data_IF_791201209293
#
_entry.id   IF_791201209293
#
_cell.length_a   1.000
_cell.length_b   1.000
_cell.length_c   1.000
_cell.angle_alpha   90.00
_cell.angle_beta   90.00
_cell.angle_gamma   90.00
#
_symmetry.space_group_name_H-M   'P 1'
#
loop_
_entity.id
_entity.type
_entity.pdbx_description
1 polymer ?
#
# COMPACT_ATOMS: atom_id res chain seq x y z
N UNK A 1 -22.78 -0.36 16.13
CA UNK A 1 -22.26 0.32 16.66
C UNK A 1 -21.75 1.44 15.50
N UNK A 2 -20.49 2.12 16.17
CA UNK A 2 -20.45 3.01 15.83
C UNK A 2 -19.26 2.77 14.74
N UNK A 3 -18.74 1.83 14.90
CA UNK A 3 -18.04 1.02 13.77
C UNK A 3 -18.58 1.30 12.25
N UNK A 4 -19.57 1.41 12.74
CA UNK A 4 -20.38 1.68 10.80
C UNK A 4 -19.54 3.08 10.44
N UNK A 5 -19.98 4.09 11.62
CA UNK A 5 -19.54 5.54 11.40
C UNK A 5 -18.41 5.91 10.93
N UNK A 6 -17.31 5.26 11.33
CA UNK A 6 -15.75 5.49 11.40
C UNK A 6 -15.57 4.88 10.38
N UNK A 7 -16.06 3.67 9.74
CA UNK A 7 -15.79 3.13 8.43
C UNK A 7 -16.22 4.03 7.30
N UNK A 8 -17.55 4.31 6.73
CA UNK A 8 -18.61 5.24 6.26
C UNK A 8 -17.39 6.67 6.39
N UNK A 9 -17.04 6.87 7.37
CA UNK A 9 -16.42 8.40 7.08
C UNK A 9 -14.98 8.30 6.92
N UNK A 10 -14.25 7.20 6.65
CA UNK A 10 -13.07 6.78 6.60
C UNK A 10 -13.11 6.48 4.89
N UNK A 11 -14.32 5.95 4.17
CA UNK A 11 -14.40 5.59 3.22
C UNK A 11 -14.13 3.84 2.98
N UNK A 12 -12.77 3.48 2.02
CA UNK A 12 -12.93 2.30 2.20
C UNK A 12 -11.24 1.83 2.60
N UNK A 13 -10.94 0.32 2.34
CA UNK A 13 -9.92 -0.43 2.53
C UNK A 13 -9.18 -1.13 1.18
N UNK A 14 -8.05 -0.82 0.39
CA UNK A 14 -7.48 -1.88 -0.24
C UNK A 14 -6.02 -2.09 0.34
N UNK A 15 -5.93 -3.22 -0.36
CA UNK A 15 -4.58 -3.62 0.03
C UNK A 15 -4.04 -3.95 -1.31
N UNK A 16 -2.65 -3.37 -1.53
CA UNK A 16 -2.14 -3.16 -2.26
C UNK A 16 -0.29 -4.05 -2.18
N UNK A 17 -0.38 -4.94 -3.23
CA UNK A 17 0.37 -5.81 -3.60
C UNK A 17 1.69 -5.66 -4.24
N UNK A 18 2.37 -5.08 -3.60
CA UNK A 18 4.02 -4.73 -3.83
C UNK A 18 4.78 -5.89 -4.11
N UNK A 19 5.75 -5.54 -5.30
CA UNK A 19 6.83 -6.13 -5.99
C UNK A 19 7.71 -5.24 -5.92
N UNK A 20 9.10 -5.37 -5.39
CA UNK A 20 10.19 -5.16 -5.22
C UNK A 20 10.97 -5.06 -6.56
N UNK A 21 11.92 -4.25 -7.41
CA UNK A 21 13.06 -4.33 -8.15
C UNK A 21 14.35 -4.46 -7.31
N UNK A 22 14.99 -6.22 -7.02
CA UNK A 22 16.02 -6.52 -6.43
C UNK A 22 17.44 -6.18 -6.76
N UNK A 23 17.55 -5.22 -8.55
CA UNK A 23 18.50 -4.89 -9.34
C UNK A 23 18.41 -3.42 -8.37
N UNK A 24 17.17 -2.82 -8.34
CA UNK A 24 17.21 -1.53 -8.52
C UNK A 24 17.48 -0.88 -6.47
N UNK A 25 16.61 -1.78 -5.97
CA UNK A 25 17.25 -1.76 -4.38
C UNK A 25 18.63 -2.27 -4.25
N UNK A 26 19.29 -2.90 -4.67
CA UNK A 26 20.87 -3.25 -4.50
C UNK A 26 21.41 -2.21 -4.94
N UNK A 27 21.51 -1.19 -6.26
CA UNK A 27 21.99 -0.01 -6.76
C UNK A 27 21.61 0.78 -5.56
N UNK A 28 20.45 0.86 -5.21
CA UNK A 28 20.45 2.48 -4.12
C UNK A 28 21.17 1.83 -3.05
N UNK A 29 20.90 0.58 -2.21
CA UNK A 29 21.33 0.45 -1.18
C UNK A 29 20.08 0.34 -0.15
N UNK A 30 19.28 -0.28 -0.86
CA UNK A 30 17.96 0.04 0.13
C UNK A 30 18.02 -1.44 0.02
N UNK A 31 16.69 -1.69 1.17
CA UNK A 31 15.86 -3.11 1.68
C UNK A 31 14.98 -3.21 1.43
N UNK A 32 14.41 -4.34 1.16
CA UNK A 32 12.89 -4.72 1.39
C UNK A 32 12.14 -3.80 2.71
N UNK A 33 12.65 -3.66 3.52
CA UNK A 33 12.69 -2.85 5.03
C UNK A 33 12.63 -1.70 4.96
N UNK A 34 13.43 -0.97 4.04
CA UNK A 34 13.26 0.56 3.60
C UNK A 34 12.53 0.78 2.79
N UNK A 35 11.51 0.22 1.50
CA UNK A 35 10.57 -0.05 0.91
C UNK A 35 9.25 0.56 1.83
N UNK A 36 9.43 -0.87 2.86
CA UNK A 36 8.15 -0.81 3.42
C UNK A 36 7.99 0.63 4.60
N UNK A 37 9.20 0.72 5.07
CA UNK A 37 8.95 1.89 5.85
C UNK A 37 8.71 3.40 5.08
N UNK A 38 9.06 3.42 3.99
CA UNK A 38 8.45 4.46 3.51
C UNK A 38 6.70 4.71 3.16
N UNK A 39 6.61 2.95 2.37
CA UNK A 39 5.16 3.41 2.43
C UNK A 39 4.28 3.49 3.81
N UNK A 40 5.23 2.84 4.61
CA UNK A 40 3.89 3.29 6.04
C UNK A 40 4.27 5.01 6.45
N UNK A 41 5.28 5.78 5.35
CA UNK A 41 5.56 7.21 6.31
C UNK A 41 4.07 7.75 5.43
N UNK A 42 3.12 7.29 4.74
CA UNK A 42 2.07 8.10 4.26
C UNK A 42 0.92 7.50 5.49
N UNK A 43 0.01 8.90 5.60
CA UNK A 43 -1.08 8.32 6.58
C UNK A 43 -2.06 7.37 6.16
N UNK A 44 -2.42 7.22 4.70
CA UNK A 44 -3.38 6.67 4.72
C UNK A 44 -2.62 5.17 4.39
N UNK A 45 -1.53 4.89 4.61
CA UNK A 45 -0.81 3.10 4.54
C UNK A 45 -1.36 2.94 6.61
N UNK A 46 -1.93 2.05 6.50
CA UNK A 46 -2.22 1.58 7.90
C UNK A 46 -1.53 0.65 8.53
N UNK A 47 -0.77 -0.23 7.90
CA UNK A 47 0.28 -1.41 7.66
C UNK A 47 0.76 -1.68 6.14
N UNK A 48 2.10 -2.16 6.64
CA UNK A 48 2.70 -2.32 5.43
C UNK A 48 3.36 -3.71 6.06
N UNK A 49 3.38 -5.04 5.69
CA UNK A 49 3.66 -6.25 5.73
C UNK A 49 4.64 -6.70 4.90
N UNK A 50 5.90 -7.25 4.97
CA UNK A 50 6.64 -7.73 4.35
C UNK A 50 6.41 -9.34 4.41
N UNK A 51 5.89 -9.93 3.11
CA UNK A 51 5.39 -10.99 3.22
C UNK A 51 6.48 -12.30 2.12
N UNK A 52 6.43 -12.90 2.02
CA UNK A 52 6.97 -14.19 1.47
C UNK A 52 5.95 -15.50 0.61
N UNK A 53 6.05 -15.29 -0.87
CA UNK A 53 5.56 -15.41 -1.88
C UNK A 53 5.09 -14.84 -3.17
N UNK A 54 3.74 -15.04 -3.73
CA UNK A 54 3.57 -13.92 -4.72
C UNK A 54 4.14 -12.63 -4.82
N UNK A 55 4.37 -11.91 -3.69
CA UNK A 55 4.64 -10.62 -3.81
C UNK A 55 5.48 -10.41 -2.85
N UNK A 56 6.44 -9.19 -2.31
CA UNK A 56 7.08 -8.89 -0.98
C UNK A 56 6.67 -8.16 -0.13
N UNK A 57 5.51 -7.08 -0.51
CA UNK A 57 5.33 -5.81 0.58
C UNK A 57 3.32 -5.84 0.53
N UNK A 58 2.65 -5.97 1.45
CA UNK A 58 1.31 -5.66 1.50
C UNK A 58 0.83 -4.82 1.97
N UNK A 59 0.63 -3.56 1.38
CA UNK A 59 0.10 -2.48 2.62
C UNK A 59 -1.09 -2.19 2.42
N UNK A 60 -1.64 -2.22 3.72
CA UNK A 60 -3.26 -1.88 3.79
C UNK A 60 -3.41 -0.32 3.71
N UNK A 61 -4.36 -0.23 2.89
CA UNK A 61 -4.82 1.58 2.59
C UNK A 61 -6.02 1.53 2.89
N UNK A 62 -5.51 3.08 3.42
CA UNK A 62 -7.80 3.45 3.93
C UNK A 62 -8.05 4.33 3.10
N UNK A 63 -8.51 4.95 2.47
CA UNK A 63 -9.15 6.05 1.53
C UNK A 63 -9.88 6.34 1.44
N UNK A 64 -10.70 7.66 0.93
CA UNK A 64 -12.20 8.07 1.29
C UNK A 64 -13.00 7.80 -0.16
N UNK A 65 -12.35 7.53 -0.87
CA UNK A 65 -13.13 6.95 -2.41
C UNK A 65 -12.05 6.55 -3.43
N UNK A 66 -12.97 5.74 -4.20
CA UNK A 66 -11.69 5.59 -5.27
C UNK A 66 -11.33 6.45 -6.27
N UNK A 67 -11.75 7.21 -5.95
CA UNK A 67 -10.92 8.14 -7.06
C UNK A 67 -9.63 8.92 -6.54
N UNK A 68 -9.63 8.79 -4.86
CA UNK A 68 -8.50 9.26 -3.88
C UNK A 68 -7.26 8.17 -3.99
N UNK A 69 -8.05 6.80 -3.85
CA UNK A 69 -6.81 5.52 -3.95
C UNK A 69 -6.31 5.76 -5.49
N UNK A 70 -6.97 5.89 -6.40
CA UNK A 70 -6.38 5.89 -7.68
C UNK A 70 -5.05 6.85 -7.33
N UNK A 71 -5.58 8.40 -7.36
CA UNK A 71 -4.24 9.68 -6.92
C UNK A 71 -3.34 9.22 -6.75
N UNK A 72 -3.61 8.40 -5.13
CA UNK A 72 -2.32 8.28 -4.05
C UNK A 72 -1.32 6.99 -4.92
N UNK A 73 -2.00 5.95 -5.90
CA UNK A 73 -1.32 5.01 -5.96
C UNK A 73 -0.20 5.88 -6.71
N UNK A 74 -0.69 6.54 -7.69
CA UNK A 74 0.01 6.61 -8.99
C UNK A 74 0.90 8.10 -8.77
N UNK A 75 0.49 9.11 -7.40
CA UNK A 75 1.17 9.83 -7.28
C UNK A 75 2.25 9.71 -6.11
N UNK A 76 2.21 8.28 -5.32
CA UNK A 76 2.91 8.01 -4.19
C UNK A 76 3.48 7.02 -4.02
N UNK A 77 2.64 5.93 -3.86
CA UNK A 77 2.90 4.80 -4.11
C UNK A 77 4.12 4.16 -5.21
N UNK A 78 3.82 4.48 -6.35
CA UNK A 78 4.12 3.82 -7.33
C UNK A 78 5.77 4.87 -7.51
N UNK A 79 5.48 6.24 -6.66
CA UNK A 79 7.16 6.81 -6.89
C UNK A 79 8.37 6.22 -6.05
N UNK A 80 7.90 5.52 -5.47
CA UNK A 80 8.97 4.76 -3.87
C UNK A 80 9.83 4.28 -5.11
N UNK A 81 10.90 4.57 -4.97
CA UNK A 81 12.36 3.62 -5.81
C UNK A 81 12.12 2.51 -5.02
N UNK A 82 12.30 1.19 -5.93
CA UNK A 82 12.62 -0.06 -5.50
C UNK A 82 11.47 -0.75 -5.89
N UNK A 83 9.97 -0.48 -6.13
CA UNK A 83 8.73 -1.03 -6.75
C UNK A 83 8.78 -1.15 -8.16
N UNK A 84 8.77 -2.75 -8.14
CA UNK A 84 8.74 -3.03 -10.00
C UNK A 84 7.18 -2.75 -9.77
N UNK A 85 6.40 -3.29 -9.52
CA UNK A 85 5.22 -3.52 -9.62
C UNK A 85 3.82 -3.74 -9.00
N UNK A 86 2.93 -2.59 -8.80
CA UNK A 86 1.67 -3.34 -8.01
C UNK A 86 0.34 -3.57 -8.13
N UNK A 87 -0.12 -4.73 -7.30
CA UNK A 87 -1.61 -5.18 -8.22
C UNK A 87 -2.69 -4.53 -6.74
N UNK A 88 -3.56 -3.91 -6.82
CA UNK A 88 -4.69 -3.61 -5.63
C UNK A 88 -5.93 -4.47 -5.91
N UNK A 89 -6.06 -5.06 -4.39
CA UNK A 89 -7.22 -5.43 -3.98
C UNK A 89 -8.30 -4.58 -3.53
N UNK A 90 -9.06 -4.46 -3.83
CA UNK A 90 -10.15 -3.49 -3.48
C UNK A 90 -11.13 -4.11 -2.11
N UNK A 91 -11.44 -3.94 -0.95
CA UNK A 91 -12.17 -4.44 -0.36
C UNK A 91 -13.64 -4.02 -0.21
N UNK A 92 -14.63 -4.97 -1.31
CA UNK A 92 -15.63 -4.96 -0.94
C UNK A 92 -16.76 -5.45 -0.11
N UNK A 93 -16.74 -5.88 0.66
CA UNK A 93 -17.24 -6.29 2.04
C UNK A 93 -16.18 -6.52 2.94
N UNK A 94 -16.34 -5.76 4.06
CA UNK A 94 -15.98 -6.15 5.78
C UNK A 94 -16.82 -6.95 6.60
N UNK A 95 -16.40 -7.71 7.12
CA UNK A 95 -17.28 -9.23 8.53
C UNK A 95 -17.44 -8.28 9.29
#
# INVERSE_FOLDING_TARGET
VDLDHAKVGQGFRAYVLVSVNLSQLKEKKKSQYDVAKELKHFSFVEKADIVSGGTDIVATVRVKDVAEFDQVLLTKLQRIEGIDKTQSLIVIHEE
#
